data_IF_106847823632
#
_entry.id   IF_106847823632
#
_cell.length_a   1.000
_cell.length_b   1.000
_cell.length_c   1.000
_cell.angle_alpha   90.00
_cell.angle_beta   90.00
_cell.angle_gamma   90.00
#
_symmetry.space_group_name_H-M   'P 1'
#
loop_
_entity.id
_entity.type
_entity.pdbx_description
1 polymer ?
#
# COMPACT_ATOMS: atom_id res chain seq x y z
N UNK A 1 -55.98 -65.89 -14.00
CA UNK A 1 -55.62 -65.63 -14.91
C UNK A 1 -55.93 -63.87 -14.14
N UNK A 2 -54.62 -63.11 -14.50
CA UNK A 2 -54.62 -62.09 -13.31
C UNK A 2 -54.59 -60.43 -14.42
N UNK A 3 -55.57 -59.52 -14.21
CA UNK A 3 -55.08 -58.49 -14.96
C UNK A 3 -55.58 -57.45 -14.20
N UNK A 4 -54.78 -56.39 -13.47
CA UNK A 4 -55.31 -55.05 -13.10
C UNK A 4 -54.37 -54.18 -13.08
N UNK A 5 -54.28 -52.90 -13.56
CA UNK A 5 -53.61 -52.13 -13.89
C UNK A 5 -52.70 -51.11 -12.76
N UNK A 6 -51.65 -50.46 -13.16
CA UNK A 6 -50.96 -49.41 -12.34
C UNK A 6 -51.75 -48.02 -12.28
N UNK A 7 -51.65 -47.92 -10.98
CA UNK A 7 -52.38 -46.01 -11.31
C UNK A 7 -50.82 -45.60 -10.30
N UNK A 8 -50.33 -44.68 -11.38
CA UNK A 8 -49.35 -43.86 -11.11
C UNK A 8 -49.84 -42.34 -9.82
N UNK A 9 -49.02 -42.15 -8.67
CA UNK A 9 -48.44 -41.26 -8.22
C UNK A 9 -48.65 -40.12 -8.43
N UNK A 10 -49.21 -38.85 -7.25
CA UNK A 10 -49.11 -37.76 -7.44
C UNK A 10 -48.95 -37.19 -6.02
N UNK A 11 -47.47 -36.90 -5.50
CA UNK A 11 -46.97 -36.17 -4.12
C UNK A 11 -47.21 -34.93 -4.16
N UNK A 12 -47.90 -33.83 -3.41
CA UNK A 12 -47.45 -32.31 -3.91
C UNK A 12 -46.22 -32.46 -3.08
N UNK A 13 -44.79 -31.71 -3.62
CA UNK A 13 -43.85 -31.12 -3.11
C UNK A 13 -44.08 -29.61 -3.23
N UNK A 14 -44.16 -29.01 -1.76
CA UNK A 14 -44.06 -27.36 -1.35
C UNK A 14 -43.19 -27.01 -1.58
N UNK A 15 -43.09 -26.35 -2.56
CA UNK A 15 -42.11 -24.86 -2.75
C UNK A 15 -41.58 -24.00 -1.88
N UNK A 16 -40.29 -24.28 -1.07
CA UNK A 16 -39.99 -23.32 -0.14
C UNK A 16 -39.32 -22.29 -0.87
N UNK A 17 -39.75 -21.13 -0.57
CA UNK A 17 -38.97 -20.13 -1.38
C UNK A 17 -37.77 -19.94 -0.55
N UNK A 18 -36.28 -20.00 -0.97
CA UNK A 18 -35.54 -19.77 -0.05
C UNK A 18 -35.10 -18.36 -0.78
N UNK A 19 -35.43 -17.58 -0.17
CA UNK A 19 -34.92 -16.12 0.11
C UNK A 19 -33.25 -16.24 -0.11
N UNK A 20 -32.84 -16.22 -1.05
CA UNK A 20 -31.16 -16.13 -0.79
C UNK A 20 -30.79 -14.32 -0.68
N UNK A 21 -30.72 -14.46 1.04
CA UNK A 21 -29.99 -12.81 0.67
C UNK A 21 -28.51 -12.87 0.02
N UNK A 22 -28.24 -12.10 -1.18
CA UNK A 22 -27.05 -11.81 -1.43
C UNK A 22 -26.50 -11.08 -0.29
N UNK A 23 -25.39 -12.00 0.11
CA UNK A 23 -24.10 -11.88 0.85
C UNK A 23 -23.86 -10.46 -0.18
N UNK A 24 -23.34 -9.08 0.05
CA UNK A 24 -22.93 -8.39 -0.94
C UNK A 24 -21.61 -9.20 -0.80
N UNK A 25 -20.52 -9.37 -1.77
CA UNK A 25 -19.16 -9.91 -1.84
C UNK A 25 -18.37 -8.66 -1.38
N UNK A 26 -17.48 -8.67 -0.92
CA UNK A 26 -16.66 -7.34 -0.52
C UNK A 26 -16.06 -7.37 -1.76
N UNK A 27 -16.51 -5.75 -1.87
CA UNK A 27 -15.78 -4.97 -3.13
C UNK A 27 -14.35 -5.41 -2.96
N UNK A 28 -13.60 -5.46 -4.62
CA UNK A 28 -12.42 -5.55 -4.79
C UNK A 28 -11.45 -4.11 -4.47
N UNK A 29 -11.73 -3.19 -3.72
CA UNK A 29 -11.16 -1.66 -3.05
C UNK A 29 -11.27 -1.42 -1.98
N UNK A 30 -11.18 -2.77 -1.39
CA UNK A 30 -11.32 -2.28 0.42
C UNK A 30 -9.87 -3.16 0.81
N UNK A 31 -8.89 -3.22 0.08
CA UNK A 31 -7.29 -3.54 0.20
C UNK A 31 -6.51 -3.14 1.61
N UNK A 32 -6.63 -1.68 2.01
CA UNK A 32 -6.27 -0.72 2.58
C UNK A 32 -6.07 -1.55 3.90
N UNK A 33 -4.86 -1.51 4.54
CA UNK A 33 -4.28 -2.17 5.80
C UNK A 33 -4.77 -0.87 6.97
N UNK A 34 -4.89 -1.33 8.17
CA UNK A 34 -5.09 -0.65 8.82
C UNK A 34 -3.88 0.94 9.17
N UNK A 35 -3.95 2.10 9.69
CA UNK A 35 -3.17 2.70 9.52
C UNK A 35 -2.28 2.05 10.68
N UNK A 36 -1.15 2.32 10.74
CA UNK A 36 0.25 1.81 11.86
C UNK A 36 1.55 2.91 12.19
N UNK A 37 1.91 2.78 13.30
CA UNK A 37 2.81 3.43 13.37
C UNK A 37 4.02 3.23 12.73
N UNK A 38 4.72 3.95 12.10
CA UNK A 38 6.33 3.58 12.12
C UNK A 38 7.23 4.71 12.13
N UNK A 39 8.57 3.87 12.35
CA UNK A 39 10.13 5.04 12.20
C UNK A 39 10.51 4.57 10.88
N UNK A 40 10.44 6.00 9.90
CA UNK A 40 10.87 6.11 8.47
C UNK A 40 11.82 7.49 8.36
N UNK A 41 12.93 6.24 7.59
CA UNK A 41 13.85 7.53 6.87
C UNK A 41 14.20 7.51 6.10
N UNK A 42 13.77 8.53 4.53
CA UNK A 42 13.82 8.66 3.39
C UNK A 42 15.02 8.93 3.02
N UNK A 43 15.15 8.30 1.99
CA UNK A 43 16.14 7.82 1.23
C UNK A 43 16.71 8.15 -0.06
N UNK A 44 15.40 8.42 -0.57
CA UNK A 44 14.99 9.40 -1.92
C UNK A 44 13.87 9.99 -2.26
N UNK A 45 14.03 11.15 -2.97
CA UNK A 45 12.61 11.55 -3.61
C UNK A 45 12.44 10.68 -4.88
N UNK A 46 11.50 9.90 -4.98
CA UNK A 46 11.33 9.01 -6.39
C UNK A 46 10.22 9.70 -7.14
N UNK A 47 10.95 10.11 -8.42
CA UNK A 47 10.36 10.55 -9.54
C UNK A 47 9.49 10.03 -10.37
N UNK A 48 9.25 8.81 -10.06
CA UNK A 48 8.28 8.37 -11.07
C UNK A 48 6.66 7.66 -11.20
N UNK A 49 6.47 8.56 -10.25
CA UNK A 49 4.60 8.78 -9.99
C UNK A 49 3.91 10.18 -10.05
N UNK A 50 3.69 11.01 -11.00
CA UNK A 50 2.45 11.63 -10.94
C UNK A 50 1.57 10.73 -11.31
N UNK A 51 0.76 10.51 -10.31
CA UNK A 51 -0.55 9.66 -10.19
C UNK A 51 -1.60 10.83 -9.23
N UNK A 52 -3.05 11.11 -9.88
CA UNK A 52 -4.08 11.71 -9.63
C UNK A 52 -4.64 12.48 -8.72
N UNK A 53 -5.18 13.66 -8.67
CA UNK A 53 -6.61 14.20 -8.88
C UNK A 53 -7.11 14.80 -7.53
N UNK A 54 -6.50 14.59 -6.38
CA UNK A 54 -7.32 15.34 -4.98
C UNK A 54 -6.14 15.75 -4.31
N UNK A 55 -5.26 15.81 -4.62
CA UNK A 55 -3.99 16.64 -3.25
C UNK A 55 -2.76 16.67 -4.33
N UNK A 56 -1.85 17.52 -3.21
CA UNK A 56 -0.19 17.59 -3.69
C UNK A 56 -0.08 16.11 -3.35
N UNK A 57 1.08 15.32 -3.89
CA UNK A 57 1.53 14.12 -3.07
C UNK A 57 2.99 14.15 -3.83
N UNK A 58 3.80 13.32 -2.84
CA UNK A 58 5.35 13.43 -3.10
C UNK A 58 5.84 11.89 -2.64
N UNK A 59 6.88 11.46 -3.75
CA UNK A 59 7.14 9.73 -3.49
C UNK A 59 8.06 9.75 -3.18
N UNK A 60 8.55 8.91 -2.05
CA UNK A 60 9.70 8.92 -1.44
C UNK A 60 10.01 7.27 -1.60
N UNK A 61 11.42 6.79 -1.75
CA UNK A 61 11.96 5.74 -1.32
C UNK A 61 12.28 5.78 0.15
N UNK A 62 12.22 5.11 1.20
CA UNK A 62 12.10 5.26 2.23
C UNK A 62 12.65 3.77 2.74
N UNK A 63 13.23 3.83 3.84
CA UNK A 63 13.36 2.50 5.28
C UNK A 63 12.90 2.95 5.91
N UNK A 64 11.65 1.65 6.47
CA UNK A 64 10.61 1.57 7.37
C UNK A 64 10.79 0.42 8.16
N UNK A 65 10.76 1.05 9.78
CA UNK A 65 10.51 0.19 10.72
C UNK A 65 9.46 0.14 11.47
N UNK A 66 8.96 -0.83 11.63
CA UNK A 66 7.56 -1.16 12.27
C UNK A 66 7.84 -1.82 13.44
N UNK A 67 6.53 -1.87 14.29
CA UNK A 67 6.31 -2.99 15.36
C UNK A 67 7.02 -4.37 15.13
N UNK A 68 6.55 -4.79 13.61
CA UNK A 68 6.35 -6.54 13.12
C UNK A 68 7.56 -6.23 12.02
N UNK A 69 8.32 -5.68 11.48
CA UNK A 69 9.31 -5.60 10.69
C UNK A 69 10.76 -4.36 11.41
N UNK A 70 11.90 -5.18 11.25
CA UNK A 70 12.74 -4.33 11.61
C UNK A 70 13.13 -2.96 10.96
N UNK A 71 13.19 -3.78 9.61
CA UNK A 71 13.65 -2.51 8.40
C UNK A 71 13.47 -3.39 7.20
N UNK A 72 12.90 -2.49 6.57
CA UNK A 72 12.52 -2.76 4.68
C UNK A 72 12.52 -1.45 3.99
N UNK A 73 12.98 -1.66 2.50
CA UNK A 73 12.84 -0.47 1.88
C UNK A 73 11.01 -0.60 1.56
N UNK A 74 10.62 0.54 1.53
CA UNK A 74 9.30 0.82 0.81
C UNK A 74 9.16 2.32 -0.13
N UNK A 75 8.08 2.25 -1.30
CA UNK A 75 7.60 3.07 -2.14
C UNK A 75 6.62 3.51 -1.11
N UNK A 76 7.22 4.92 -0.36
CA UNK A 76 6.53 5.54 0.50
C UNK A 76 5.58 7.14 -0.30
N UNK A 77 4.35 7.24 -0.14
CA UNK A 77 3.29 8.08 -0.52
C UNK A 77 3.30 9.40 0.34
N UNK A 78 3.75 10.61 0.19
CA UNK A 78 3.03 11.45 1.44
C UNK A 78 2.29 12.21 0.27
N UNK A 79 1.01 12.32 1.68
CA UNK A 79 -0.14 13.18 0.98
C UNK A 79 -0.44 14.37 1.29
N UNK A 80 0.07 15.58 1.12
CA UNK A 80 -0.29 16.86 1.38
C UNK A 80 -1.15 17.90 1.03
N UNK A 81 -2.29 18.67 2.11
CA UNK A 81 -3.22 19.63 1.04
C UNK A 81 -2.72 20.37 0.01
N UNK A 82 -3.12 21.15 -0.45
CA UNK A 82 -2.78 21.88 -1.79
C UNK A 82 -2.22 23.20 -1.49
N UNK A 83 -2.10 23.64 -0.40
CA UNK A 83 -1.59 24.68 0.02
C UNK A 83 -0.23 24.30 1.11
N UNK A 84 -0.39 23.38 1.12
CA UNK A 84 0.85 22.50 2.30
C UNK A 84 2.03 22.23 1.21
N UNK A 85 3.49 21.70 2.02
CA UNK A 85 5.00 22.00 1.47
C UNK A 85 5.13 20.61 1.99
N UNK A 86 5.79 19.83 1.06
CA UNK A 86 6.69 18.38 0.98
C UNK A 86 7.13 18.71 1.97
N UNK A 87 7.82 17.16 3.04
CA UNK A 87 8.95 17.20 3.79
C UNK A 87 10.02 18.27 3.68
N UNK A 88 10.73 19.29 4.20
CA UNK A 88 11.50 20.02 3.95
C UNK A 88 12.51 19.28 3.39
N UNK A 89 13.74 19.86 2.63
CA UNK A 89 14.80 19.32 2.15
C UNK A 89 15.87 18.92 2.84
N UNK A 90 16.09 20.07 3.85
CA UNK A 90 17.03 19.98 4.79
C UNK A 90 17.09 18.69 6.01
N UNK A 91 15.32 18.38 6.07
CA UNK A 91 15.10 17.50 7.20
C UNK A 91 15.46 15.94 6.34
N UNK A 92 15.40 15.73 5.44
CA UNK A 92 15.58 14.75 3.85
C UNK A 92 17.45 14.42 3.92
N UNK A 93 17.64 15.78 3.48
CA UNK A 93 19.51 15.65 3.78
C UNK A 93 20.24 15.43 4.92
N UNK A 94 19.72 15.74 6.15
CA UNK A 94 19.92 15.03 7.39
C UNK A 94 19.89 13.78 7.68
N UNK A 95 19.22 13.27 6.84
CA UNK A 95 18.26 11.65 7.02
C UNK A 95 18.15 11.27 8.70
N UNK A 96 16.88 12.45 8.71
CA UNK A 96 15.90 12.20 9.88
C UNK A 96 15.45 10.74 9.84
N UNK A 97 15.16 10.49 11.28
CA UNK A 97 14.09 9.55 11.12
C UNK A 97 13.00 10.19 11.81
N UNK A 98 11.99 10.23 11.21
CA UNK A 98 10.38 10.54 11.44
C UNK A 98 9.51 9.35 12.30
N UNK A 99 8.71 9.46 12.59
CA UNK A 99 7.55 9.00 13.38
C UNK A 99 6.28 9.18 12.64
N UNK A 100 5.71 8.28 11.64
CA UNK A 100 4.57 8.67 10.94
C UNK A 100 3.65 7.51 11.41
N UNK A 101 2.23 7.63 10.81
CA UNK A 101 0.92 7.23 10.43
C UNK A 101 0.95 6.65 9.23
N UNK A 102 1.45 5.38 9.46
CA UNK A 102 1.64 4.35 7.69
C UNK A 102 0.25 3.61 6.96
N UNK A 103 0.18 3.29 6.26
CA UNK A 103 -0.94 2.26 5.80
C UNK A 103 -0.65 1.79 4.65
N UNK A 104 -0.60 0.61 4.35
CA UNK A 104 -0.15 -0.27 3.53
C UNK A 104 -0.83 -0.29 2.33
N UNK A 105 -0.54 -0.27 0.97
CA UNK A 105 -1.65 -0.12 -0.27
C UNK A 105 -0.79 -1.11 -1.59
N UNK A 106 -1.16 -2.55 -1.06
CA UNK A 106 -1.01 -3.16 -1.87
C UNK A 106 -1.01 -2.76 -3.79
N UNK A 107 -2.08 -2.63 -4.16
CA UNK A 107 -2.24 -2.01 -5.09
C UNK A 107 -0.95 -0.88 -5.85
N UNK A 108 -0.03 -0.11 -5.08
CA UNK A 108 1.01 0.73 -6.04
C UNK A 108 2.07 -0.11 -5.66
N UNK A 109 2.44 -1.51 -5.63
CA UNK A 109 3.97 -1.92 -5.19
C UNK A 109 4.71 -1.95 -6.14
N UNK A 110 5.68 -1.67 -5.78
CA UNK A 110 6.64 -1.36 -7.52
C UNK A 110 7.54 -2.54 -7.12
N UNK A 111 8.32 -3.06 -8.54
CA UNK A 111 9.46 -3.91 -8.50
C UNK A 111 10.80 -3.04 -8.05
N UNK A 112 12.04 -3.49 -7.60
CA UNK A 112 13.36 -2.45 -7.37
C UNK A 112 13.70 -2.02 -8.34
N UNK A 113 13.43 -2.47 -10.06
CA UNK A 113 13.75 -2.09 -11.29
C UNK A 113 13.19 -0.82 -11.42
N UNK A 114 11.36 -0.81 -11.12
CA UNK A 114 10.80 0.42 -10.76
C UNK A 114 11.42 1.64 -10.33
N UNK A 115 12.00 1.32 -9.38
CA UNK A 115 12.56 2.41 -8.59
C UNK A 115 13.18 3.18 -9.42
N UNK A 116 12.94 4.39 -9.60
CA UNK A 116 13.79 5.66 -10.55
C UNK A 116 14.59 6.62 -9.40
N UNK A 117 16.29 6.22 -9.18
CA UNK A 117 16.61 7.71 -8.57
C UNK A 117 17.26 8.67 -9.18
N UNK A 118 16.85 9.84 -9.41
CA UNK A 118 17.36 10.55 -10.38
C UNK A 118 19.05 10.99 -9.81
N UNK A 119 19.75 10.89 -10.95
CA UNK A 119 21.28 11.12 -10.37
C UNK A 119 21.60 12.83 -9.16
N UNK A 120 21.14 13.65 -9.35
CA UNK A 120 20.68 14.26 -9.07
C UNK A 120 20.39 14.71 -7.27
N UNK A 121 19.21 13.72 -7.17
CA UNK A 121 18.81 13.11 -5.67
C UNK A 121 20.27 12.13 -4.92
N UNK A 122 20.98 12.28 -5.43
CA UNK A 122 22.43 11.71 -4.54
C UNK A 122 22.67 12.15 -3.49
N UNK A 123 22.90 13.40 -3.16
CA UNK A 123 22.78 14.05 -2.09
C UNK A 123 21.75 14.01 -0.88
N UNK A 124 20.54 12.77 -0.94
CA UNK A 124 19.94 12.28 -0.04
C UNK A 124 20.48 10.60 0.40
N UNK A 125 20.69 10.42 -0.86
CA UNK A 125 21.21 8.50 -1.06
C UNK A 125 22.73 8.69 -0.96
N UNK A 126 23.00 6.87 -0.37
CA UNK A 126 24.21 6.25 0.18
C UNK A 126 24.21 5.59 -1.30
N UNK A 127 25.20 5.77 -2.29
CA UNK A 127 25.50 4.94 -3.06
C UNK A 127 24.98 2.53 -3.12
N UNK A 128 25.51 2.48 -1.44
CA UNK A 128 24.69 1.64 -0.56
C UNK A 128 23.23 1.28 -1.29
N UNK A 129 22.32 2.19 -1.68
CA UNK A 129 21.11 2.56 -1.54
C UNK A 129 20.36 1.62 -3.09
N UNK A 130 21.48 2.23 -3.78
CA UNK A 130 21.26 2.07 -5.65
C UNK A 130 21.71 0.81 -5.93
N UNK A 131 22.68 -0.07 -5.42
CA UNK A 131 23.50 -1.51 -5.28
C UNK A 131 22.68 -2.32 -4.54
N UNK A 132 21.50 -2.08 -3.43
CA UNK A 132 20.73 -2.89 -2.90
C UNK A 132 19.54 -2.99 -3.74
N UNK A 133 18.98 -2.07 -4.74
CA UNK A 133 17.81 -1.65 -5.41
C UNK A 133 17.91 -2.73 -6.84
N UNK A 134 19.51 -2.22 -7.20
CA UNK A 134 19.61 -3.28 -8.18
C UNK A 134 20.46 -4.69 -7.96
N UNK A 135 21.08 -4.92 -6.99
CA UNK A 135 20.59 -6.44 -6.47
C UNK A 135 19.35 -7.43 -6.44
N UNK A 136 18.56 -6.40 -5.81
CA UNK A 136 17.17 -6.97 -5.31
C UNK A 136 15.75 -6.33 -6.51
N UNK A 137 16.59 -6.04 -7.77
CA UNK A 137 15.44 -5.96 -9.13
C UNK A 137 14.43 -6.22 -9.01
N UNK A 138 14.47 -7.64 -8.80
CA UNK A 138 12.94 -8.62 -9.34
C UNK A 138 12.21 -8.19 -8.24
N UNK A 139 12.38 -8.18 -6.61
CA UNK A 139 11.91 -7.86 -5.24
C UNK A 139 10.96 -6.51 -5.48
N UNK A 140 9.58 -7.11 -4.91
CA UNK A 140 8.52 -6.38 -4.58
C UNK A 140 8.93 -5.16 -3.74
N UNK A 141 8.82 -3.88 -4.10
CA UNK A 141 8.76 -3.04 -2.95
C UNK A 141 7.32 -2.42 -2.46
N UNK A 142 7.21 -3.13 -1.20
CA UNK A 142 5.84 -2.72 -0.57
C UNK A 142 5.68 -0.68 -0.44
N UNK A 143 4.41 -0.47 -1.04
CA UNK A 143 3.90 0.51 -1.24
C UNK A 143 3.80 0.95 0.35
N UNK A 144 3.13 2.22 0.63
CA UNK A 144 3.10 2.98 2.02
C UNK A 144 2.31 4.44 1.75
N UNK A 145 1.19 4.47 2.63
CA UNK A 145 0.77 6.16 2.16
C UNK A 145 1.01 6.31 3.97
N UNK A 146 0.78 7.90 3.42
CA UNK A 146 0.98 8.86 4.51
C UNK A 146 0.35 9.78 5.00
N UNK A 147 -0.27 10.39 5.85
CA UNK A 147 -0.93 12.11 5.42
C UNK A 147 0.32 12.75 6.33
N UNK A 148 0.88 14.03 5.33
CA UNK A 148 1.42 14.89 5.74
C UNK A 148 1.75 15.61 7.14
N UNK A 149 0.10 15.50 7.72
CA UNK A 149 0.29 16.04 9.21
C UNK A 149 0.44 15.06 10.09
N UNK A 150 0.98 13.63 9.75
CA UNK A 150 0.95 12.97 11.10
C UNK A 150 2.47 12.42 10.96
N UNK A 151 3.04 13.17 10.21
CA UNK A 151 5.01 13.26 10.32
C UNK A 151 5.10 14.03 11.56
N UNK A 152 6.37 13.03 12.49
CA UNK A 152 7.22 14.30 13.27
C UNK A 152 8.29 13.45 13.12
N UNK A 153 9.37 14.50 13.46
CA UNK A 153 10.45 13.87 14.29
C UNK A 153 10.50 13.12 15.33
N UNK A 154 11.36 11.80 14.39
CA UNK A 154 11.66 11.19 15.98
C UNK A 154 12.44 11.64 17.27
N UNK A 155 11.97 11.21 18.36
CA UNK A 155 12.65 11.89 19.13
C UNK A 155 13.97 10.68 19.83
N UNK A 156 15.14 12.08 20.07
CA UNK A 156 16.37 10.98 19.98
C UNK A 156 16.41 10.48 21.25
#
# INVERSE_FOLDING_TARGET
MNRNPMRWTVLPVLLGVATTLAASAPTPFTNQSKPMKAHVRILAVSSSSHQSFAGNQEIYLADVSTKDNEHQFVKLIDQYPGFGLPIRPDLLRSQQVFEMEVTREPECDAHASDIYLRPGDSVLYDGSVRDTLNTHAADAIPCYKTLHQTIKLAKK
#
